data_IF_372049485958
#
_entry.id   IF_372049485958
#
_cell.length_a   1.000
_cell.length_b   1.000
_cell.length_c   1.000
_cell.angle_alpha   90.00
_cell.angle_beta   90.00
_cell.angle_gamma   90.00
#
_symmetry.space_group_name_H-M   'P 1'
#
loop_
_entity.id
_entity.type
_entity.pdbx_description
1 polymer ?
#
# COMPACT_ATOMS: atom_id res chain seq x y z
N UNK A 1 2.60 13.42 7.65
CA UNK A 1 2.61 12.12 7.41
C UNK A 1 3.93 10.96 7.04
N UNK A 2 4.28 10.47 8.09
CA UNK A 2 5.36 9.25 8.23
C UNK A 2 5.18 7.80 8.64
N UNK A 3 5.64 6.93 7.98
CA UNK A 3 4.99 5.53 7.95
C UNK A 3 6.76 4.90 8.97
N UNK A 4 6.69 3.78 9.82
CA UNK A 4 7.24 3.30 10.38
C UNK A 4 6.68 1.80 10.58
N UNK A 5 7.64 1.04 10.80
CA UNK A 5 7.74 -0.38 11.08
C UNK A 5 7.87 -0.68 11.54
N UNK A 6 7.99 -1.65 13.12
CA UNK A 6 8.74 -2.28 14.24
C UNK A 6 9.73 -3.25 13.72
N UNK A 7 9.13 -4.05 12.73
CA UNK A 7 9.66 -5.04 11.95
C UNK A 7 9.27 -5.68 10.36
N UNK A 8 10.11 -6.59 9.72
CA UNK A 8 9.75 -6.96 8.41
C UNK A 8 8.48 -7.87 8.43
N UNK A 9 8.14 -7.94 9.45
CA UNK A 9 6.78 -9.05 9.55
C UNK A 9 5.35 -7.98 9.45
N UNK A 10 5.91 -6.94 10.00
CA UNK A 10 4.92 -5.48 10.18
C UNK A 10 4.90 -4.66 8.24
N UNK A 11 6.02 -4.58 8.14
CA UNK A 11 6.06 -4.07 6.48
C UNK A 11 5.60 -5.40 5.51
N UNK A 12 6.09 -6.60 5.86
CA UNK A 12 5.32 -7.27 4.43
C UNK A 12 3.92 -7.86 4.96
N UNK A 13 3.69 -7.28 5.82
CA UNK A 13 2.10 -7.50 6.46
C UNK A 13 1.08 -6.46 5.21
N UNK A 14 1.95 -5.05 5.86
CA UNK A 14 1.23 -3.86 4.84
C UNK A 14 1.25 -3.62 3.71
N UNK A 15 2.34 -4.71 2.72
CA UNK A 15 2.82 -4.60 1.24
C UNK A 15 1.39 -5.67 0.87
N UNK A 16 1.28 -6.96 1.57
CA UNK A 16 0.25 -7.94 1.14
C UNK A 16 -1.12 -7.13 1.23
N UNK A 17 -1.34 -6.41 2.40
CA UNK A 17 -2.39 -5.89 2.16
C UNK A 17 -3.03 -4.81 1.36
N UNK A 18 -1.82 -3.63 0.80
CA UNK A 18 -1.84 -2.92 -0.34
C UNK A 18 -1.98 -4.04 -1.70
N UNK A 19 -0.96 -4.79 -1.95
CA UNK A 19 -1.10 -5.81 -3.11
C UNK A 19 -2.99 -6.37 -3.14
N UNK A 20 -3.81 -6.97 -2.32
CA UNK A 20 -4.99 -7.16 -2.04
C UNK A 20 -5.91 -6.05 -2.08
N UNK A 21 -5.51 -5.03 -1.41
CA UNK A 21 -6.04 -3.82 -2.36
C UNK A 21 -6.27 -3.01 -3.75
N UNK A 22 -4.73 -3.08 -4.03
CA UNK A 22 -4.41 -2.81 -5.60
C UNK A 22 -5.50 -3.85 -6.70
N UNK A 23 -5.42 -5.31 -6.27
CA UNK A 23 -5.78 -5.97 -7.15
C UNK A 23 -7.57 -5.22 -7.29
N UNK A 24 -8.02 -4.92 -6.53
CA UNK A 24 -9.56 -4.05 -6.87
C UNK A 24 -9.34 -2.84 -7.68
N UNK A 25 -8.34 -2.29 -7.21
CA UNK A 25 -7.84 -1.00 -7.80
C UNK A 25 -7.67 -0.90 -9.28
N UNK A 26 -7.11 -2.23 -9.78
CA UNK A 26 -6.69 -2.90 -11.23
C UNK A 26 -8.18 -3.03 -11.83
N UNK A 27 -8.88 -4.01 -11.16
CA UNK A 27 -10.29 -4.47 -11.61
C UNK A 27 -10.90 -2.97 -11.85
N UNK A 28 -10.85 -1.67 -11.74
CA UNK A 28 -11.96 -1.03 -11.19
C UNK A 28 -11.02 -0.09 -12.49
N UNK A 29 -9.49 -0.09 -12.51
CA UNK A 29 -8.96 0.36 -13.56
C UNK A 29 -9.51 0.08 -15.28
N UNK A 30 -9.29 -1.32 -15.09
CA UNK A 30 -9.84 -2.34 -16.41
C UNK A 30 -8.48 -2.61 -17.18
N UNK A 31 -7.11 -2.37 -16.47
CA UNK A 31 -6.02 -2.64 -17.02
C UNK A 31 -4.95 -2.62 -15.81
N UNK A 32 -3.60 -2.98 -15.95
CA UNK A 32 -2.64 -3.00 -14.90
C UNK A 32 -2.33 -1.59 -14.87
N UNK A 33 -2.30 -1.26 -13.67
CA UNK A 33 -1.51 0.03 -13.16
C UNK A 33 0.25 0.39 -13.38
N UNK A 34 1.02 0.78 -14.09
CA UNK A 34 2.10 0.70 -14.48
C UNK A 34 2.66 1.33 -13.21
N UNK A 35 2.28 2.42 -12.25
CA UNK A 35 2.76 3.07 -11.13
C UNK A 35 2.43 2.36 -9.77
N UNK A 36 2.38 1.01 -9.73
CA UNK A 36 1.70 0.25 -8.57
C UNK A 36 2.71 0.63 -7.53
N UNK A 37 4.22 1.15 -7.33
CA UNK A 37 4.99 1.16 -6.54
C UNK A 37 4.79 2.46 -5.54
N UNK A 38 3.78 3.56 -6.51
CA UNK A 38 3.54 4.71 -6.46
C UNK A 38 2.00 4.17 -5.59
N UNK A 39 1.43 3.89 -5.92
CA UNK A 39 -0.19 3.61 -5.46
C UNK A 39 0.01 2.88 -4.42
N UNK A 40 1.08 1.95 -4.05
CA UNK A 40 1.41 0.88 -2.38
C UNK A 40 1.78 2.16 -1.55
N UNK A 41 2.69 2.66 -2.39
CA UNK A 41 3.32 4.23 -0.74
C UNK A 41 2.04 5.38 -0.25
N UNK A 42 1.25 5.64 -1.72
CA UNK A 42 0.12 5.88 -0.97
C UNK A 42 -0.75 5.27 -0.23
N UNK A 43 -1.35 4.49 -0.55
CA UNK A 43 -1.97 3.42 0.36
C UNK A 43 -1.45 2.77 1.56
N UNK A 44 -0.01 2.82 1.79
CA UNK A 44 0.31 2.50 3.17
C UNK A 44 0.54 3.62 4.16
N UNK A 45 1.16 4.99 3.72
CA UNK A 45 0.90 6.07 3.87
C UNK A 45 -0.53 6.55 4.62
N UNK A 46 -1.37 6.39 3.67
CA UNK A 46 -3.12 6.37 4.14
C UNK A 46 -3.28 5.29 5.38
N UNK A 47 -2.85 4.34 5.38
CA UNK A 47 -3.58 3.20 6.51
C UNK A 47 -2.71 3.16 7.59
N UNK A 48 -1.45 3.45 7.48
CA UNK A 48 0.10 2.79 8.61
C UNK A 48 0.47 4.15 8.85
N UNK A 49 0.10 5.40 7.96
CA UNK A 49 1.19 6.77 8.45
C UNK A 49 0.44 7.15 10.09
N UNK A 50 1.31 7.83 10.73
CA UNK A 50 1.21 8.12 11.92
C UNK A 50 1.30 9.50 12.03
N UNK A 51 -0.15 9.93 12.52
CA UNK A 51 -0.05 11.81 13.12
C UNK A 51 0.74 12.04 13.93
N UNK A 52 1.55 13.01 14.01
CA UNK A 52 2.12 13.41 15.08
C UNK A 52 0.87 14.53 15.42
#
# INVERSE_FOLDING_TARGET
MRVTFDDVAALAAALRDAERAHGAHEAQLGHRDEDWPGWYADYILRNYGQDE
#
